data_IF_474730793755
#
_entry.id   IF_474730793755
#
_cell.length_a   1.000
_cell.length_b   1.000
_cell.length_c   1.000
_cell.angle_alpha   90.00
_cell.angle_beta   90.00
_cell.angle_gamma   90.00
#
_symmetry.space_group_name_H-M   'P 1'
#
loop_
_entity.id
_entity.type
_entity.pdbx_description
1 polymer ?
#
# COMPACT_ATOMS: atom_id res chain seq x y z
N UNK A 1 11.20 -14.60 16.32
CA UNK A 1 10.94 -14.42 15.03
C UNK A 1 9.64 -14.21 14.69
N UNK A 2 9.21 -15.81 14.52
CA UNK A 2 7.67 -16.57 13.79
C UNK A 2 6.90 -15.65 14.17
N UNK A 3 6.92 -15.40 15.97
CA UNK A 3 5.50 -14.95 16.32
C UNK A 3 5.17 -13.70 15.72
N UNK A 4 6.55 -13.22 15.29
CA UNK A 4 5.93 -11.76 14.41
C UNK A 4 5.49 -11.52 12.88
N UNK A 5 5.62 -12.43 12.50
CA UNK A 5 5.21 -12.90 10.93
C UNK A 5 3.67 -12.60 10.99
N UNK A 6 3.06 -13.00 11.70
CA UNK A 6 1.64 -13.11 11.38
C UNK A 6 0.79 -11.96 11.98
N UNK A 7 1.54 -11.24 13.08
CA UNK A 7 0.73 -9.40 12.97
C UNK A 7 1.66 -8.61 12.24
N UNK A 8 2.79 -9.09 11.34
CA UNK A 8 3.20 -7.89 10.36
C UNK A 8 2.55 -7.92 9.18
N UNK A 9 2.33 -9.52 8.82
CA UNK A 9 1.42 -9.86 7.43
C UNK A 9 -0.27 -9.19 7.96
N UNK A 10 -0.91 -9.12 9.14
CA UNK A 10 -2.19 -8.38 9.77
C UNK A 10 -1.83 -6.76 9.62
N UNK A 11 -0.79 -6.55 9.98
CA UNK A 11 -0.30 -4.96 9.79
C UNK A 11 -0.47 -4.12 8.53
N UNK A 12 0.32 -5.15 7.73
CA UNK A 12 0.53 -4.49 6.57
C UNK A 12 -0.81 -4.68 5.40
N UNK A 13 -2.03 -5.76 5.98
CA UNK A 13 -3.07 -5.81 5.08
C UNK A 13 -3.96 -5.10 5.47
N UNK A 14 -4.10 -4.50 7.20
CA UNK A 14 -4.86 -3.37 7.55
C UNK A 14 -4.45 -2.42 6.79
N UNK A 15 -3.95 -1.99 6.51
CA UNK A 15 -2.84 -0.58 5.98
C UNK A 15 -2.96 -0.59 4.88
N UNK A 16 -2.91 -1.79 3.72
CA UNK A 16 -3.08 -1.93 2.10
C UNK A 16 -4.80 -1.84 1.95
N UNK A 17 -5.44 -2.61 2.95
CA UNK A 17 -6.86 -2.46 3.12
C UNK A 17 -7.55 -0.69 3.28
N UNK A 18 -6.41 -0.15 3.86
CA UNK A 18 -7.35 1.41 4.47
C UNK A 18 -7.05 2.25 3.32
N UNK A 19 -5.71 2.15 2.96
CA UNK A 19 -5.03 2.17 1.30
C UNK A 19 -6.02 2.35 0.22
N UNK A 20 -6.39 0.66 0.26
CA UNK A 20 -7.44 0.50 -0.95
C UNK A 20 -8.83 1.19 -1.13
N UNK A 21 -9.10 1.68 0.13
CA UNK A 21 -10.21 2.14 0.76
C UNK A 21 -10.33 3.72 -0.29
N UNK A 22 -9.02 4.36 0.51
CA UNK A 22 -8.81 5.76 -0.53
C UNK A 22 -8.77 5.98 -1.81
N UNK A 23 -8.66 4.57 -2.42
CA UNK A 23 -8.09 4.72 -3.61
C UNK A 23 -9.72 4.41 -4.24
N UNK A 24 -10.79 3.56 -3.65
CA UNK A 24 -11.49 3.34 -4.10
C UNK A 24 -12.24 5.11 -4.00
N UNK A 25 -12.24 5.44 -2.68
CA UNK A 25 -12.63 7.54 -2.65
C UNK A 25 -12.51 8.14 -3.86
N UNK A 26 -11.30 8.13 -3.85
CA UNK A 26 -10.54 8.82 -4.99
C UNK A 26 -11.55 8.54 -6.63
N UNK A 27 -11.53 7.08 -6.85
CA UNK A 27 -11.97 6.46 -8.23
C UNK A 27 -13.34 7.06 -8.03
N UNK A 28 -13.69 7.45 -6.79
CA UNK A 28 -15.61 7.70 -7.13
C UNK A 28 -15.57 9.28 -7.12
N UNK A 29 -14.54 10.01 -6.90
CA UNK A 29 -14.61 11.32 -6.89
C UNK A 29 -14.67 12.35 -5.92
N UNK A 30 -14.14 11.55 -4.76
CA UNK A 30 -13.84 12.18 -3.45
C UNK A 30 -12.65 13.37 -3.69
N UNK A 31 -12.91 14.41 -2.61
CA UNK A 31 -12.07 15.78 -3.36
C UNK A 31 -10.77 15.21 -2.60
N UNK A 32 -9.64 14.40 -2.03
CA UNK A 32 -9.00 13.95 -1.91
C UNK A 32 -7.44 14.23 -2.56
N UNK A 33 -7.22 14.51 -3.65
CA UNK A 33 -5.99 14.55 -4.53
C UNK A 33 -5.30 15.76 -3.71
N UNK A 34 -5.45 16.52 -3.30
CA UNK A 34 -4.41 17.51 -2.28
C UNK A 34 -3.40 16.55 -1.24
N UNK A 35 -4.13 15.05 -1.12
CA UNK A 35 -3.40 14.14 -0.21
C UNK A 35 -2.72 13.06 -1.37
N UNK A 36 -2.43 13.07 -2.78
CA UNK A 36 -2.32 12.03 -3.57
C UNK A 36 -1.54 12.49 -4.17
N UNK A 37 -0.74 12.03 -5.62
CA UNK A 37 0.24 12.59 -6.80
C UNK A 37 0.51 13.75 -6.83
N UNK A 38 1.60 13.46 -5.44
CA UNK A 38 2.19 15.32 -5.23
C UNK A 38 1.56 16.33 -4.74
N UNK A 39 0.34 15.76 -4.27
CA UNK A 39 -0.77 16.46 -4.26
C UNK A 39 -1.03 17.96 -5.22
N UNK A 40 -0.84 17.02 -6.49
CA UNK A 40 -1.09 18.35 -7.85
C UNK A 40 -2.79 18.80 -8.44
N UNK A 41 -3.55 17.93 -7.61
CA UNK A 41 -4.89 17.99 -7.77
C UNK A 41 -5.46 18.72 -6.51
N UNK A 42 -5.69 19.75 -6.07
CA UNK A 42 -6.26 20.54 -4.88
C UNK A 42 -7.79 19.90 -5.66
N UNK A 43 -8.75 18.87 -4.76
CA UNK A 43 -9.82 18.75 -4.85
C UNK A 43 -10.20 17.08 -5.39
N UNK A 44 -10.79 17.10 -6.25
CA UNK A 44 -11.50 15.96 -7.61
C UNK A 44 -9.68 15.74 -8.48
N UNK A 45 -9.86 14.38 -8.23
CA UNK A 45 -8.68 14.14 -9.27
C UNK A 45 -9.58 13.53 -10.37
N UNK A 46 -8.60 14.10 -11.56
CA UNK A 46 -9.21 14.03 -13.26
C UNK A 46 -9.23 12.82 -13.27
N UNK A 47 -10.43 12.58 -14.61
CA UNK A 47 -10.74 11.39 -14.54
C UNK A 47 -9.60 10.13 -15.15
N UNK A 48 -8.46 10.72 -16.00
CA UNK A 48 -7.50 9.92 -16.35
C UNK A 48 -6.51 9.41 -14.71
N UNK A 49 -6.58 10.03 -13.74
CA UNK A 49 -6.01 10.22 -12.77
C UNK A 49 -6.65 9.52 -11.58
N UNK A 50 -8.22 8.98 -11.97
CA UNK A 50 -9.11 8.25 -11.08
C UNK A 50 -9.09 6.49 -11.77
N UNK A 51 -8.70 6.82 -13.43
CA UNK A 51 -8.51 5.51 -13.57
C UNK A 51 -7.16 4.98 -12.60
N UNK A 52 -6.45 5.53 -12.67
CA UNK A 52 -4.91 4.99 -12.14
C UNK A 52 -5.18 5.13 -10.67
N UNK A 53 -5.94 5.69 -9.96
CA UNK A 53 -6.37 5.11 -8.44
C UNK A 53 -7.21 4.07 -8.22
N UNK A 54 -8.16 3.40 -9.32
CA UNK A 54 -8.45 1.70 -9.53
C UNK A 54 -7.44 1.07 -9.65
N UNK A 55 -6.26 1.10 -10.30
CA UNK A 55 -5.18 0.19 -10.33
C UNK A 55 -4.69 -0.13 -9.54
N UNK A 56 -4.08 0.80 -8.89
CA UNK A 56 -3.18 0.91 -7.65
C UNK A 56 -4.41 0.36 -6.25
N UNK A 57 -5.35 0.67 -6.34
CA UNK A 57 -6.56 0.02 -5.11
C UNK A 57 -6.24 -1.55 -5.70
N UNK A 58 -5.95 -1.77 -6.57
CA UNK A 58 -6.19 -3.43 -6.79
C UNK A 58 -4.75 -4.10 -6.97
N UNK A 59 -3.89 -2.86 -6.86
CA UNK A 59 -2.25 -3.61 -6.52
C UNK A 59 -2.33 -3.80 -5.17
N UNK A 60 -2.85 -2.44 -4.30
CA UNK A 60 -2.92 -2.62 -2.72
C UNK A 60 -3.76 -4.34 -2.82
N UNK A 61 -4.65 -4.47 -2.90
CA UNK A 61 -5.42 -6.01 -2.68
C UNK A 61 -4.72 -7.23 -2.81
N UNK A 62 -4.06 -6.96 -4.18
CA UNK A 62 -3.45 -8.41 -4.26
C UNK A 62 -2.18 -8.32 -3.49
N UNK A 63 -1.42 -7.19 -3.72
CA UNK A 63 -0.23 -7.45 -1.87
C UNK A 63 -0.43 -7.59 -0.93
N UNK A 64 -2.16 -7.26 -0.20
CA UNK A 64 -2.62 -7.76 0.96
C UNK A 64 -2.59 -9.01 1.18
N UNK A 65 -2.97 -9.56 -0.65
CA UNK A 65 -3.48 -10.91 -0.03
C UNK A 65 -2.25 -11.87 -0.36
N UNK A 66 -1.01 -11.79 -1.42
CA UNK A 66 0.11 -12.17 -1.03
C UNK A 66 0.76 -12.09 0.65
N UNK A 67 0.86 -10.89 0.86
CA UNK A 67 2.05 -11.00 2.49
C UNK A 67 0.88 -11.60 3.49
N UNK A 68 -0.81 -11.60 3.38
CA UNK A 68 -1.22 -12.31 4.01
C UNK A 68 -1.04 -13.95 4.14
N UNK A 69 -0.98 -14.22 2.71
CA UNK A 69 -0.90 -15.91 2.57
C UNK A 69 0.83 -15.90 3.07
N UNK A 70 1.77 -15.69 2.52
CA UNK A 70 2.92 -15.50 2.93
C UNK A 70 3.32 -15.35 4.47
N UNK A 71 2.44 -14.88 5.14
CA UNK A 71 2.60 -14.50 7.04
C UNK A 71 1.75 -15.61 7.65
N UNK A 72 1.23 -16.70 7.21
CA UNK A 72 0.20 -17.98 7.16
C UNK A 72 -1.17 -17.55 8.05
N UNK A 73 -1.92 -16.29 7.77
CA UNK A 73 -2.66 -15.79 7.92
C UNK A 73 -3.80 -16.09 7.15
N UNK A 74 -3.72 -16.84 6.06
CA UNK A 74 -4.43 -16.93 4.90
C UNK A 74 -4.24 -18.00 3.97
N UNK A 75 -4.55 -18.85 3.18
CA UNK A 75 -3.88 -19.67 2.06
C UNK A 75 -3.21 -18.88 1.10
N UNK A 76 -2.27 -20.02 0.56
CA UNK A 76 -1.04 -18.79 -0.20
C UNK A 76 -1.74 -18.40 -1.29
N UNK A 77 -1.78 -17.11 -1.52
CA UNK A 77 -2.11 -16.27 -2.66
C UNK A 77 -0.83 -16.42 -3.62
N UNK A 78 -1.29 -16.91 -4.99
CA UNK A 78 0.13 -17.24 -5.91
C UNK A 78 1.42 -17.57 -5.31
N UNK A 79 2.37 -17.96 -6.27
CA UNK A 79 3.57 -18.52 -6.36
C UNK A 79 4.49 -17.35 -5.22
N UNK A 80 5.28 -18.34 -4.50
CA UNK A 80 5.76 -17.72 -2.88
C UNK A 80 6.70 -16.71 -3.12
N UNK A 81 7.48 -16.63 -4.73
CA UNK A 81 8.27 -15.26 -5.00
C UNK A 81 7.61 -13.98 -5.23
N UNK A 82 6.20 -14.30 -5.14
CA UNK A 82 5.58 -12.64 -5.46
C UNK A 82 5.65 -11.68 -4.09
N UNK A 83 6.14 -12.33 -3.08
CA UNK A 83 6.28 -11.41 -1.52
C UNK A 83 7.09 -10.57 -2.04
N UNK A 84 8.80 -10.89 -2.75
CA UNK A 84 9.68 -9.96 -3.25
C UNK A 84 8.86 -8.69 -4.04
N UNK A 85 7.99 -9.09 -5.35
CA UNK A 85 7.37 -8.11 -5.55
C UNK A 85 7.16 -7.04 -4.97
N UNK A 86 5.96 -7.35 -3.75
CA UNK A 86 5.51 -6.51 -2.72
C UNK A 86 6.48 -6.04 -2.18
N UNK A 87 7.35 -6.26 -1.32
CA UNK A 87 8.51 -5.76 -1.12
C UNK A 87 9.36 -4.42 -1.90
N UNK A 88 9.48 -4.69 -3.37
CA UNK A 88 9.93 -3.88 -4.31
C UNK A 88 9.02 -2.71 -3.98
N UNK A 89 7.70 -2.81 -4.66
CA UNK A 89 6.76 -2.18 -5.09
C UNK A 89 6.63 -1.35 -3.49
N UNK A 90 6.30 -1.90 -2.18
CA UNK A 90 6.54 -1.31 -1.05
C UNK A 90 7.61 -0.54 -0.98
N UNK A 91 8.62 -0.86 -1.06
CA UNK A 91 9.69 0.25 -0.65
C UNK A 91 9.84 1.57 -2.00
N UNK A 92 9.11 1.20 -3.06
CA UNK A 92 9.48 2.16 -3.97
C UNK A 92 8.82 2.98 -3.24
N UNK A 93 7.12 2.63 -3.01
CA UNK A 93 6.33 3.28 -2.37
C UNK A 93 6.44 4.49 -1.36
N UNK A 94 7.71 3.60 -0.28
CA UNK A 94 7.71 4.60 0.59
C UNK A 94 8.47 5.77 0.61
N UNK A 95 9.74 5.51 -0.43
CA UNK A 95 10.45 6.56 -0.61
C UNK A 95 10.09 7.49 -1.65
N UNK A 96 8.92 7.07 -2.33
CA UNK A 96 8.18 8.46 -2.75
C UNK A 96 7.43 9.09 -2.32
N UNK A 97 6.49 8.43 -1.29
CA UNK A 97 5.90 9.23 -0.41
C UNK A 97 6.73 9.90 1.22
N UNK A 98 8.18 9.79 1.04
CA UNK A 98 8.92 10.59 1.63
C UNK A 98 9.45 11.29 1.14
N UNK A 99 9.85 11.58 -0.51
CA UNK A 99 10.25 12.57 -1.17
C UNK A 99 9.00 13.78 -1.67
N UNK A 100 7.55 13.39 -1.31
CA UNK A 100 6.72 13.63 -1.83
C UNK A 100 6.16 15.09 -1.44
N UNK A 101 6.36 16.39 -3.01
CA UNK A 101 5.99 17.53 -2.57
C UNK A 101 5.15 18.29 -1.67
N UNK A 102 3.98 17.44 -1.31
CA UNK A 102 2.67 17.87 -0.90
C UNK A 102 2.94 17.30 1.03
N UNK A 103 3.55 18.25 1.70
CA UNK A 103 3.34 18.20 3.16
C UNK A 103 2.40 17.64 3.41
N UNK A 104 0.81 17.59 3.11
CA UNK A 104 -0.34 16.94 3.85
C UNK A 104 -0.14 15.62 2.98
N UNK A 105 0.53 15.27 1.89
CA UNK A 105 0.74 13.40 1.21
C UNK A 105 1.63 13.28 2.49
N UNK A 106 2.93 13.37 2.32
CA UNK A 106 3.91 13.51 3.09
C UNK A 106 3.87 13.11 4.86
N UNK A 107 2.94 14.12 5.40
CA UNK A 107 2.56 13.46 6.85
C UNK A 107 1.71 12.43 6.98
N UNK A 108 0.97 12.00 6.06
CA UNK A 108 -0.68 10.49 5.85
C UNK A 108 0.06 9.40 5.23
N UNK A 109 1.01 9.85 4.17
CA UNK A 109 1.21 8.20 3.73
C UNK A 109 3.22 8.58 3.77
N UNK A 110 3.62 8.73 3.83
CA UNK A 110 4.97 8.36 4.22
C UNK A 110 5.07 7.43 5.49
N UNK A 111 4.65 7.12 6.74
CA UNK A 111 4.64 7.11 8.36
C UNK A 111 3.66 5.62 7.72
N UNK A 112 2.58 5.73 6.74
CA UNK A 112 1.65 4.13 6.66
C UNK A 112 2.63 3.16 5.81
N UNK A 113 3.52 4.04 4.57
CA UNK A 113 3.92 3.25 3.65
C UNK A 113 5.13 2.73 3.90
N UNK A 114 5.85 3.33 4.90
CA UNK A 114 6.85 3.20 5.70
C UNK A 114 7.05 1.79 6.62
N UNK A 115 5.59 1.98 7.31
CA UNK A 115 5.77 0.32 8.51
C UNK A 115 4.95 -0.55 7.39
N UNK A 116 3.89 0.13 6.02
CA UNK A 116 3.99 -0.98 5.15
C UNK A 116 5.28 -2.00 4.43
N UNK A 117 6.08 -0.90 4.43
CA UNK A 117 7.55 -1.65 3.88
C UNK A 117 8.36 -2.42 4.69
N UNK A 118 8.37 -1.89 6.08
CA UNK A 118 9.16 -2.78 7.25
C UNK A 118 8.08 -4.15 7.54
N UNK A 119 6.87 -3.85 7.39
CA UNK A 119 6.26 -5.26 7.47
C UNK A 119 6.22 -6.36 6.50
N UNK A 120 6.25 -6.40 4.99
CA UNK A 120 6.30 -6.73 3.93
C UNK A 120 7.85 -7.54 3.97
N UNK A 121 8.67 -6.86 4.21
CA UNK A 121 10.11 -7.18 4.38
C UNK A 121 10.29 -8.36 5.66
N UNK A 122 9.62 -7.83 6.70
CA UNK A 122 9.36 -9.23 8.44
C UNK A 122 8.27 -10.05 7.54
N UNK A 123 8.03 -10.20 6.88
CA UNK A 123 7.23 -11.44 5.97
C UNK A 123 8.11 -12.13 5.08
N UNK A 124 8.53 -11.49 4.25
CA UNK A 124 9.56 -11.89 3.37
C UNK A 124 10.92 -12.37 3.41
N UNK A 125 11.38 -12.38 4.95
CA UNK A 125 12.79 -12.56 4.83
C UNK A 125 12.39 -14.10 6.27
N UNK A 126 11.54 -13.89 6.43
CA UNK A 126 10.27 -14.88 7.94
C UNK A 126 9.49 -15.75 7.85
N UNK A 127 8.68 -15.83 6.75
CA UNK A 127 7.80 -16.39 7.15
C UNK A 127 7.96 -17.37 5.65
#
# INVERSE_FOLDING_TARGET
>A
MESLVPYSAAVYGVLACVAALFQVALALGAPWGHLTLGGRWPGRLPVPARVGAVVLGGLLVAMAGVTAGAGGLFAPFGPGWLIWVAVAVSLISAQLNLMTPSIAERRLWAPVTTVMAAAVLVVAIWG
#
